data_IF_208294737347
#
_entry.id   IF_208294737347
#
_cell.length_a   1.000
_cell.length_b   1.000
_cell.length_c   1.000
_cell.angle_alpha   90.00
_cell.angle_beta   90.00
_cell.angle_gamma   90.00
#
_symmetry.space_group_name_H-M   'P 1'
#
loop_
_entity.id
_entity.type
_entity.pdbx_description
1 polymer ?
#
# COMPACT_ATOMS: atom_id res chain seq x y z
N UNK A 1 -22.75 -13.80 -5.46
CA UNK A 1 -21.48 -13.21 -4.71
C UNK A 1 -22.00 -13.75 -3.90
N UNK A 2 -21.91 -15.06 -2.87
CA UNK A 2 -21.64 -15.61 -1.61
C UNK A 2 -20.23 -15.44 -1.32
N UNK A 3 -19.83 -14.94 0.06
CA UNK A 3 -18.59 -15.29 0.62
C UNK A 3 -17.93 -14.32 0.61
N UNK A 4 -18.15 -13.51 -0.06
CA UNK A 4 -17.08 -12.22 0.29
C UNK A 4 -17.67 -10.99 1.43
N UNK A 5 -17.46 -11.75 2.90
CA UNK A 5 -17.30 -11.23 4.14
C UNK A 5 -18.54 -11.17 5.12
N UNK A 6 -18.94 -12.74 4.76
CA UNK A 6 -20.00 -13.49 5.35
C UNK A 6 -20.21 -13.72 7.11
N UNK A 7 -19.38 -13.05 8.15
CA UNK A 7 -19.37 -12.84 9.18
C UNK A 7 -19.01 -11.82 9.77
N UNK A 8 -17.88 -11.25 9.56
CA UNK A 8 -17.67 -10.45 10.28
C UNK A 8 -16.95 -8.72 9.50
N UNK A 9 -17.65 -7.65 9.31
CA UNK A 9 -17.43 -6.32 8.82
C UNK A 9 -16.29 -5.28 9.52
N UNK A 10 -15.41 -4.92 9.45
CA UNK A 10 -14.36 -3.68 10.08
C UNK A 10 -14.42 -2.85 9.23
N UNK A 11 -15.13 -1.64 9.84
CA UNK A 11 -14.84 0.03 9.03
C UNK A 11 -14.00 0.58 9.95
N UNK A 12 -13.28 1.30 9.49
CA UNK A 12 -11.80 2.81 9.87
C UNK A 12 -12.07 3.82 8.93
N UNK A 13 -11.74 4.67 10.12
CA UNK A 13 -11.43 6.27 9.50
C UNK A 13 -10.49 6.79 10.34
N UNK A 14 -10.02 7.55 9.63
CA UNK A 14 -8.43 8.06 9.72
C UNK A 14 -8.47 9.74 9.26
N UNK A 15 -7.61 10.72 10.33
CA UNK A 15 -7.52 11.72 9.75
C UNK A 15 -5.52 11.76 9.92
N UNK A 16 -5.44 13.32 9.69
CA UNK A 16 -3.53 13.18 9.47
C UNK A 16 -3.77 14.59 9.26
N UNK A 17 -2.68 15.44 9.03
CA UNK A 17 -2.28 17.22 9.20
C UNK A 17 -0.91 16.91 7.65
N UNK A 18 -0.96 17.37 6.96
CA UNK A 18 -0.19 17.77 5.36
C UNK A 18 0.86 19.03 6.03
N UNK A 19 1.51 19.16 6.60
CA UNK A 19 2.41 19.82 6.95
C UNK A 19 3.56 20.38 5.85
N UNK A 20 3.74 19.75 4.84
CA UNK A 20 4.43 19.83 3.55
C UNK A 20 3.88 20.95 2.61
N UNK A 21 4.84 22.07 2.64
CA UNK A 21 4.63 22.87 0.97
C UNK A 21 3.97 22.00 -0.48
N UNK A 22 4.63 21.02 -0.38
CA UNK A 22 4.62 20.36 -1.49
C UNK A 22 4.30 18.61 -1.48
N UNK A 23 3.02 18.98 -0.95
CA UNK A 23 2.68 17.44 -1.29
C UNK A 23 2.52 16.00 -2.24
N UNK A 24 3.50 15.13 -2.22
CA UNK A 24 3.02 14.03 -2.93
C UNK A 24 1.73 14.24 -3.69
N UNK A 25 1.33 13.64 -5.06
CA UNK A 25 0.37 13.92 -5.65
C UNK A 25 1.07 12.88 -7.33
N UNK A 26 0.25 11.75 -7.51
CA UNK A 26 0.16 11.37 -8.45
C UNK A 26 -0.14 12.25 -9.77
N UNK A 27 -0.56 13.44 -9.95
CA UNK A 27 -0.94 14.17 -10.90
C UNK A 27 0.40 15.31 -11.19
N UNK A 28 1.03 14.95 -10.35
CA UNK A 28 2.51 15.60 -10.80
C UNK A 28 3.51 15.37 -11.38
N UNK A 29 3.50 14.02 -11.54
CA UNK A 29 4.56 12.91 -12.38
C UNK A 29 4.53 13.28 -13.91
N UNK A 30 5.67 13.73 -13.94
CA UNK A 30 6.34 13.97 -15.49
C UNK A 30 7.53 13.32 -16.05
N UNK A 31 7.72 13.27 -17.15
CA UNK A 31 8.74 13.05 -18.07
C UNK A 31 9.77 13.30 -17.72
N UNK A 32 10.41 11.93 -17.23
CA UNK A 32 12.24 11.82 -16.43
C UNK A 32 12.05 11.58 -15.03
N UNK A 33 10.75 11.41 -14.43
CA UNK A 33 10.91 11.32 -13.09
C UNK A 33 10.78 9.44 -12.87
N UNK A 34 11.56 9.39 -11.96
CA UNK A 34 11.67 7.43 -11.87
C UNK A 34 10.44 7.11 -11.08
N UNK A 35 10.40 5.63 -11.12
CA UNK A 35 9.17 5.14 -10.58
C UNK A 35 10.18 3.94 -9.79
N UNK A 36 9.74 3.90 -8.25
CA UNK A 36 10.17 3.01 -7.49
C UNK A 36 9.19 2.32 -6.78
N UNK A 37 9.71 1.43 -6.60
CA UNK A 37 8.85 0.13 -5.42
C UNK A 37 9.26 -0.29 -4.13
N UNK A 38 7.99 -0.81 -3.25
CA UNK A 38 8.97 -0.69 -2.20
C UNK A 38 9.21 -2.19 -0.96
N UNK A 39 9.22 -2.95 -2.24
CA UNK A 39 8.99 -4.52 -1.99
C UNK A 39 8.57 -5.56 -3.39
N UNK A 40 8.02 -6.47 -3.59
CA UNK A 40 7.78 -7.62 -4.23
C UNK A 40 6.34 -6.83 -5.03
N UNK A 41 5.40 -7.34 -5.99
CA UNK A 41 4.32 -6.85 -6.29
C UNK A 41 3.52 -8.42 -6.07
N UNK A 42 2.54 -8.14 -5.50
CA UNK A 42 1.47 -8.87 -5.39
C UNK A 42 1.49 -9.76 -4.40
N UNK A 43 2.12 -9.87 -3.36
CA UNK A 43 2.39 -10.56 -1.98
C UNK A 43 1.33 -10.71 -1.41
N UNK A 44 0.44 -9.91 -0.69
CA UNK A 44 -0.97 -9.92 -0.38
C UNK A 44 -1.95 -10.92 -1.58
N UNK A 45 -2.08 -10.44 -2.29
CA UNK A 45 -3.23 -11.00 -3.39
C UNK A 45 -2.51 -12.38 -3.81
N UNK A 46 -1.48 -12.82 -3.63
CA UNK A 46 -0.92 -14.63 -4.00
C UNK A 46 -1.70 -14.97 -2.68
N UNK A 47 -0.96 -14.48 -1.05
CA UNK A 47 -1.23 -15.08 0.04
C UNK A 47 -2.76 -15.70 0.03
N UNK A 48 -3.44 -14.44 -0.28
CA UNK A 48 -4.85 -14.45 -0.43
C UNK A 48 -5.52 -15.72 -0.97
N UNK A 49 -5.16 -15.89 -2.80
CA UNK A 49 -5.23 -16.56 -3.42
C UNK A 49 -4.55 -18.01 -2.88
N UNK A 50 -3.58 -18.21 -2.44
CA UNK A 50 -3.28 -19.50 -2.30
C UNK A 50 -3.74 -19.79 -1.04
N UNK A 51 -4.60 -19.60 0.15
CA UNK A 51 -5.20 -20.40 1.12
C UNK A 51 -6.68 -20.18 0.78
N UNK A 52 -7.07 -19.60 -0.32
CA UNK A 52 -8.07 -19.82 -0.35
C UNK A 52 -8.79 -21.05 -1.45
N UNK A 53 -7.36 -20.99 -2.29
CA UNK A 53 -7.52 -22.23 -3.13
C UNK A 53 -6.83 -23.52 -2.77
N UNK A 54 -6.32 -23.50 -1.56
CA UNK A 54 -5.10 -24.72 -1.12
C UNK A 54 -3.67 -24.60 -2.08
N UNK A 55 -3.42 -23.92 -2.53
CA UNK A 55 -2.21 -23.90 -3.47
C UNK A 55 -0.65 -23.99 -1.95
N UNK A 56 -0.04 -24.95 -2.09
CA UNK A 56 1.39 -25.23 -1.40
C UNK A 56 2.38 -24.43 -1.64
N UNK A 57 2.81 -23.80 -0.63
CA UNK A 57 3.86 -22.84 -0.94
C UNK A 57 3.88 -21.72 0.42
N UNK A 58 5.37 -21.35 0.37
CA UNK A 58 5.40 -20.06 1.13
C UNK A 58 5.15 -18.84 0.44
N UNK A 59 3.75 -18.41 1.19
CA UNK A 59 3.24 -17.21 0.29
C UNK A 59 2.64 -16.31 1.86
N UNK A 60 3.64 -15.48 1.38
CA UNK A 60 3.12 -14.40 3.16
C UNK A 60 2.72 -12.93 2.12
N UNK A 61 1.74 -12.36 3.15
CA UNK A 61 1.38 -11.39 2.76
C UNK A 61 2.15 -9.78 3.47
N UNK A 62 2.44 -8.96 2.21
CA UNK A 62 2.93 -7.61 2.61
C UNK A 62 1.67 -6.56 3.59
N UNK A 63 1.02 -7.10 4.12
CA UNK A 63 -0.01 -5.75 5.02
C UNK A 63 1.23 -5.79 6.11
N UNK A 64 0.92 -4.33 5.94
CA UNK A 64 2.10 -3.51 7.15
C UNK A 64 1.69 -2.12 7.45
N UNK A 65 2.13 -0.88 8.27
CA UNK A 65 1.77 0.01 8.31
C UNK A 65 2.83 0.60 7.76
N UNK A 66 2.35 1.59 6.75
CA UNK A 66 3.70 2.35 5.68
C UNK A 66 4.03 3.80 6.35
N UNK A 67 3.61 3.93 7.32
CA UNK A 67 3.81 5.82 7.77
C UNK A 67 5.10 5.77 8.21
N UNK A 68 5.56 4.98 8.58
CA UNK A 68 6.78 5.23 8.93
C UNK A 68 8.34 5.18 7.83
N UNK A 69 8.08 4.29 6.97
CA UNK A 69 9.11 4.67 5.61
C UNK A 69 8.51 5.81 4.91
N UNK A 70 7.17 6.09 4.60
CA UNK A 70 7.04 7.38 3.78
C UNK A 70 6.88 8.68 4.98
N UNK A 71 6.94 8.73 5.55
CA UNK A 71 7.57 10.05 6.57
C UNK A 71 8.76 10.88 6.18
N UNK A 72 9.70 9.89 6.43
CA UNK A 72 11.05 10.41 5.65
C UNK A 72 11.25 10.91 4.70
N UNK A 73 10.67 10.36 3.25
CA UNK A 73 10.62 10.28 2.39
C UNK A 73 9.83 11.88 1.71
N UNK A 74 8.62 11.64 2.60
CA UNK A 74 7.86 13.54 2.45
C UNK A 74 8.70 14.41 2.93
N UNK A 75 9.10 14.22 3.87
CA UNK A 75 10.17 15.26 4.72
C UNK A 75 11.47 15.79 4.18
N UNK A 76 12.06 14.93 3.61
CA UNK A 76 13.69 15.06 2.90
C UNK A 76 13.37 15.35 1.76
N UNK A 77 12.48 15.05 0.76
CA UNK A 77 12.24 14.92 -0.76
C UNK A 77 11.35 15.59 -0.95
N UNK A 78 11.18 16.82 -1.48
CA UNK A 78 10.35 17.68 -1.58
C UNK A 78 9.81 17.68 -3.21
N UNK A 79 8.56 17.13 -3.53
CA UNK A 79 7.64 16.38 -4.49
C UNK A 79 7.74 18.34 -5.41
N UNK A 80 7.56 18.15 -7.00
CA UNK A 80 8.19 19.28 -7.80
C UNK A 80 6.63 19.83 -8.09
#
# INVERSE_FOLDING_TARGET
EKGKGDKIYINTAGLGLISTPNNPSGKKARPGDKILVNGFLGDHGAAILAVRENIPGDFTSDCAPLNELVKPIIQEYPVH
#
